data_IF_936470744036
#
_entry.id   IF_936470744036
#
_cell.length_a   1.000
_cell.length_b   1.000
_cell.length_c   1.000
_cell.angle_alpha   90.00
_cell.angle_beta   90.00
_cell.angle_gamma   90.00
#
_symmetry.space_group_name_H-M   'P 1'
#
loop_
_entity.id
_entity.type
_entity.pdbx_description
1 polymer ?
#
# COMPACT_ATOMS: atom_id res chain seq x y z
N UNK A 1 -44.57 41.49 -34.32
CA UNK A 1 -43.65 41.12 -34.91
C UNK A 1 -42.53 41.05 -33.09
N UNK A 2 -42.56 40.42 -32.50
CA UNK A 2 -41.21 40.38 -32.12
C UNK A 2 -41.24 39.38 -31.31
N UNK A 3 -40.40 37.93 -31.78
CA UNK A 3 -40.23 36.70 -30.83
C UNK A 3 -38.76 36.78 -30.04
N UNK A 4 -38.72 36.81 -28.75
CA UNK A 4 -37.93 36.44 -27.84
C UNK A 4 -36.82 35.46 -27.81
N UNK A 5 -35.98 35.58 -28.44
CA UNK A 5 -35.10 34.83 -28.68
C UNK A 5 -34.25 34.38 -26.74
N UNK A 6 -34.55 33.67 -26.49
CA UNK A 6 -34.07 33.00 -25.32
C UNK A 6 -32.79 32.74 -25.47
N UNK A 7 -31.31 33.31 -25.42
CA UNK A 7 -30.21 32.17 -25.54
C UNK A 7 -30.18 31.17 -24.38
N UNK A 8 -30.45 30.33 -23.86
CA UNK A 8 -29.90 29.40 -22.74
C UNK A 8 -28.21 28.77 -23.15
N UNK A 9 -27.74 28.90 -22.23
CA UNK A 9 -25.91 28.77 -21.94
C UNK A 9 -26.04 27.01 -22.10
N UNK A 10 -25.31 26.92 -23.13
CA UNK A 10 -25.65 25.55 -23.26
C UNK A 10 -23.84 25.38 -22.84
N UNK A 11 -22.95 25.44 -21.80
CA UNK A 11 -21.46 25.22 -22.10
C UNK A 11 -21.53 24.61 -20.37
N UNK A 12 -21.65 23.72 -20.45
CA UNK A 12 -20.94 22.41 -19.31
C UNK A 12 -20.98 21.26 -19.37
N UNK A 13 -21.70 20.83 -20.50
CA UNK A 13 -21.73 18.81 -20.54
C UNK A 13 -20.87 18.54 -21.67
N UNK A 14 -19.74 19.38 -22.37
CA UNK A 14 -18.76 18.90 -23.44
C UNK A 14 -17.49 18.99 -22.92
N UNK A 15 -17.14 19.40 -21.78
CA UNK A 15 -15.59 19.43 -21.00
C UNK A 15 -15.75 18.21 -20.00
N UNK A 16 -16.84 17.45 -19.67
CA UNK A 16 -16.69 16.61 -18.71
C UNK A 16 -17.10 15.05 -19.56
N UNK A 17 -17.44 15.44 -20.65
CA UNK A 17 -17.43 14.15 -21.35
C UNK A 17 -16.05 14.05 -22.49
N UNK A 18 -15.32 15.17 -22.61
CA UNK A 18 -13.84 14.95 -23.11
C UNK A 18 -12.96 14.55 -22.48
N UNK A 19 -13.24 14.56 -20.68
CA UNK A 19 -12.28 14.42 -19.93
C UNK A 19 -12.16 12.99 -19.38
N UNK A 20 -13.35 12.36 -19.33
CA UNK A 20 -14.12 10.88 -19.54
C UNK A 20 -13.39 10.51 -20.77
N UNK A 21 -13.90 10.38 -22.10
CA UNK A 21 -13.17 9.83 -22.91
C UNK A 21 -11.55 9.49 -23.40
N UNK A 22 -10.69 10.52 -22.89
CA UNK A 22 -9.38 10.66 -22.37
C UNK A 22 -8.61 10.18 -21.32
N UNK A 23 -9.58 10.22 -20.03
CA UNK A 23 -9.30 9.09 -19.34
C UNK A 23 -9.38 7.61 -19.22
N UNK A 24 -10.53 7.37 -19.82
CA UNK A 24 -11.00 5.80 -20.11
C UNK A 24 -10.23 5.71 -21.38
N UNK A 25 -9.35 6.10 -22.34
CA UNK A 25 -8.64 5.93 -23.75
C UNK A 25 -7.24 5.35 -23.07
N UNK A 26 -7.04 5.85 -21.57
CA UNK A 26 -5.59 5.67 -21.44
C UNK A 26 -5.84 4.27 -20.29
N UNK A 27 -6.92 4.39 -19.61
CA UNK A 27 -7.15 3.28 -18.87
C UNK A 27 -7.25 1.73 -19.60
N UNK A 28 -7.84 2.03 -20.82
CA UNK A 28 -8.06 0.46 -21.54
C UNK A 28 -6.52 0.41 -22.39
N UNK A 29 -5.66 1.46 -23.05
CA UNK A 29 -4.58 0.82 -23.79
C UNK A 29 -3.44 0.54 -23.04
N UNK A 30 -3.32 1.43 -21.53
CA UNK A 30 -2.05 1.02 -20.67
C UNK A 30 -2.59 0.35 -19.73
N UNK A 31 -3.40 -1.06 -19.68
CA UNK A 31 -3.92 -2.21 -18.82
C UNK A 31 -4.60 -3.04 -19.63
N UNK A 32 -4.31 -2.89 -21.32
CA UNK A 32 -4.60 -4.14 -22.04
C UNK A 32 -6.67 -4.57 -21.48
N UNK A 33 -6.97 -3.95 -21.32
CA UNK A 33 -8.53 -4.12 -20.52
C UNK A 33 -9.34 -4.74 -21.51
N UNK A 34 -10.19 -5.80 -22.08
CA UNK A 34 -11.48 -5.70 -23.05
C UNK A 34 -12.47 -6.24 -22.38
N UNK A 35 -13.50 -5.04 -22.74
CA UNK A 35 -14.89 -5.33 -22.28
C UNK A 35 -16.18 -5.55 -22.93
N UNK A 36 -16.86 -6.40 -22.52
CA UNK A 36 -18.60 -6.06 -23.42
C UNK A 36 -19.11 -5.17 -23.72
N UNK A 37 -19.87 -4.81 -24.17
CA UNK A 37 -20.44 -3.12 -24.01
C UNK A 37 -21.40 -2.56 -22.89
N UNK A 38 -22.04 -4.04 -22.15
CA UNK A 38 -22.21 -3.85 -20.66
C UNK A 38 -21.55 -3.52 -19.80
N UNK A 39 -20.46 -4.34 -19.59
CA UNK A 39 -19.28 -4.16 -18.41
C UNK A 39 -18.89 -2.88 -18.94
N UNK A 40 -18.46 -2.40 -20.08
CA UNK A 40 -17.84 -1.48 -20.42
C UNK A 40 -18.38 0.09 -19.78
N UNK A 41 -19.77 -0.04 -19.94
CA UNK A 41 -20.67 0.97 -19.07
C UNK A 41 -20.14 1.08 -17.67
N UNK A 42 -20.32 -0.24 -17.17
CA UNK A 42 -20.12 -0.71 -15.54
C UNK A 42 -19.11 0.08 -15.15
N UNK A 43 -17.40 0.08 -15.86
CA UNK A 43 -16.55 -0.18 -15.89
C UNK A 43 -16.14 1.46 -15.95
N UNK A 44 -16.79 2.20 -16.95
CA UNK A 44 -16.52 3.57 -16.99
C UNK A 44 -17.27 4.23 -16.05
N UNK A 45 -18.58 3.97 -15.55
CA UNK A 45 -19.10 4.81 -14.61
C UNK A 45 -18.29 4.83 -12.78
N UNK A 46 -18.00 3.29 -12.69
CA UNK A 46 -16.68 2.90 -12.04
C UNK A 46 -15.33 3.94 -11.88
N UNK A 47 -15.02 4.31 -12.95
CA UNK A 47 -13.68 4.89 -13.14
C UNK A 47 -14.06 6.52 -13.39
N UNK A 48 -15.08 6.80 -13.35
CA UNK A 48 -15.56 8.28 -12.99
C UNK A 48 -15.69 8.79 -11.99
N UNK A 49 -16.48 7.70 -11.47
CA UNK A 49 -16.25 7.94 -10.07
C UNK A 49 -14.81 7.84 -8.86
N UNK A 50 -14.20 7.08 -9.33
CA UNK A 50 -13.30 6.55 -8.67
C UNK A 50 -12.00 8.20 -9.32
N UNK A 51 -12.24 8.43 -10.05
CA UNK A 51 -11.39 9.77 -10.77
C UNK A 51 -12.27 10.82 -10.18
N UNK A 52 -13.34 10.88 -10.08
CA UNK A 52 -14.15 12.75 -8.90
C UNK A 52 -13.70 12.77 -7.83
N UNK A 53 -13.41 10.86 -6.81
CA UNK A 53 -12.81 10.56 -5.53
C UNK A 53 -11.22 11.37 -5.35
N UNK A 54 -10.94 10.67 -6.56
CA UNK A 54 -9.33 11.21 -6.05
C UNK A 54 -8.99 12.96 -6.50
N UNK A 55 -9.48 13.31 -7.39
CA UNK A 55 -9.50 14.54 -7.74
C UNK A 55 -9.98 15.30 -6.49
N UNK A 56 -11.05 15.07 -5.77
CA UNK A 56 -11.80 15.50 -4.57
C UNK A 56 -10.71 15.58 -3.69
N UNK A 57 -10.04 14.12 -3.24
CA UNK A 57 -8.78 14.22 -2.23
C UNK A 57 -7.67 15.16 -3.04
N UNK A 58 -7.14 15.15 -3.94
CA UNK A 58 -6.35 16.27 -4.00
C UNK A 58 -6.56 17.57 -4.18
N UNK A 59 -7.58 18.28 -4.46
CA UNK A 59 -7.78 19.26 -4.08
C UNK A 59 -7.90 19.90 -2.66
N UNK A 60 -7.59 18.52 -1.54
CA UNK A 60 -7.11 18.88 -0.37
C UNK A 60 -5.98 19.39 0.04
N UNK A 61 -5.96 19.90 1.69
CA UNK A 61 -4.62 19.31 2.16
C UNK A 61 -4.46 18.32 2.73
N UNK A 62 -3.88 17.37 2.41
CA UNK A 62 -3.27 16.42 2.61
C UNK A 62 -1.74 15.96 2.73
N UNK A 63 -1.31 14.71 3.42
CA UNK A 63 0.10 14.48 3.58
C UNK A 63 0.45 13.17 2.45
N UNK A 64 -0.85 12.57 1.36
CA UNK A 64 -0.36 12.17 0.61
C UNK A 64 -1.34 12.81 -0.62
N UNK A 65 -1.09 12.35 -1.72
CA UNK A 65 -1.80 12.25 -2.90
C UNK A 65 -2.55 11.00 -3.76
N UNK A 66 -3.64 11.20 -4.38
CA UNK A 66 -4.13 10.34 -5.06
C UNK A 66 -3.56 9.96 -6.49
N UNK A 67 -4.02 8.70 -7.64
CA UNK A 67 -3.75 8.67 -9.05
C UNK A 67 -4.69 7.77 -9.20
N UNK A 68 -4.88 7.95 -10.87
CA UNK A 68 -5.25 6.90 -11.74
C UNK A 68 -4.39 5.66 -11.44
N UNK A 69 -4.58 4.66 -11.17
CA UNK A 69 -3.92 3.37 -11.63
C UNK A 69 -4.63 1.66 -12.25
N UNK A 70 -4.08 1.22 -12.09
CA UNK A 70 -5.04 -0.43 -12.74
C UNK A 70 -6.34 -0.96 -12.24
N UNK A 71 -6.29 -0.66 -11.09
CA UNK A 71 -7.50 -0.49 -9.71
C UNK A 71 -8.54 -0.08 -10.30
N UNK A 72 -8.78 1.55 -11.04
CA UNK A 72 -9.59 2.82 -10.95
C UNK A 72 -10.82 2.37 -11.52
N UNK A 73 -11.25 0.81 -12.55
CA UNK A 73 -12.04 1.16 -13.25
C UNK A 73 -12.99 -0.18 -11.95
N UNK A 74 -12.58 -0.38 -10.73
CA UNK A 74 -13.00 -0.77 -9.78
C UNK A 74 -13.77 -1.00 -8.78
N UNK A 75 -14.87 -0.96 -8.21
CA UNK A 75 -15.12 -0.80 -6.63
C UNK A 75 -14.56 -1.17 -5.77
N UNK A 76 -14.18 -1.11 -4.37
CA UNK A 76 -13.68 -1.43 -3.08
C UNK A 76 -13.72 -2.73 -3.20
N UNK A 77 -15.25 -3.17 -3.20
CA UNK A 77 -15.69 -4.42 -2.89
C UNK A 77 -15.07 -5.36 -3.87
N UNK A 78 -14.93 -5.07 -5.21
CA UNK A 78 -14.45 -6.16 -6.15
C UNK A 78 -12.73 -6.02 -5.86
N UNK A 79 -12.23 -4.74 -5.14
CA UNK A 79 -10.91 -5.06 -4.83
C UNK A 79 -10.25 -6.03 -3.72
N UNK A 80 -11.27 -5.62 -2.61
CA UNK A 80 -11.47 -6.73 -1.61
C UNK A 80 -11.09 -8.19 -1.92
N UNK A 81 -12.03 -8.29 -2.95
CA UNK A 81 -12.55 -9.88 -3.21
C UNK A 81 -11.10 -10.48 -3.90
N UNK A 82 -10.64 -9.37 -4.59
CA UNK A 82 -9.55 -10.03 -5.68
C UNK A 82 -7.98 -9.88 -4.81
N UNK A 83 -7.50 -8.87 -4.21
CA UNK A 83 -6.47 -8.57 -4.11
C UNK A 83 -6.09 -8.45 -2.47
N UNK A 84 -7.14 -8.65 -1.51
CA UNK A 84 -6.81 -8.28 -0.27
C UNK A 84 -7.50 -10.08 0.00
N UNK A 85 -7.10 -9.82 1.88
CA UNK A 85 -7.48 -11.28 2.44
C UNK A 85 -8.75 -11.42 2.80
N UNK A 86 -9.11 -12.52 2.27
CA UNK A 86 -11.42 -12.89 2.46
C UNK A 86 -11.09 -12.98 3.96
N UNK A 87 -10.46 -13.61 4.96
CA UNK A 87 -10.74 -13.68 6.04
C UNK A 87 -9.89 -12.53 7.22
N UNK A 88 -10.38 -12.96 8.15
CA UNK A 88 -9.28 -12.21 9.37
C UNK A 88 -8.57 -13.42 9.74
N UNK A 89 -7.04 -12.87 9.81
CA UNK A 89 -6.38 -13.43 9.67
C UNK A 89 -5.59 -13.99 11.41
N UNK A 90 -5.63 -14.66 12.11
CA UNK A 90 -4.76 -15.18 13.32
C UNK A 90 -3.56 -14.05 14.03
N UNK A 91 -4.18 -12.68 13.89
CA UNK A 91 -2.91 -11.85 13.95
C UNK A 91 -2.44 -11.63 15.39
N UNK A 92 -3.33 -12.10 16.37
CA UNK A 92 -2.85 -12.09 18.08
C UNK A 92 -2.17 -13.12 18.35
N UNK A 93 -0.78 -12.99 18.58
CA UNK A 93 0.22 -13.64 19.29
C UNK A 93 0.09 -13.18 20.84
N UNK A 94 -0.51 -13.91 22.04
CA UNK A 94 -0.16 -13.17 23.19
C UNK A 94 0.93 -13.05 24.07
N UNK A 95 2.03 -13.18 23.47
CA UNK A 95 3.53 -12.78 24.26
C UNK A 95 4.18 -12.84 22.62
N UNK A 96 5.12 -11.67 22.67
CA UNK A 96 6.52 -11.36 22.01
C UNK A 96 7.73 -11.50 22.85
N UNK A 97 9.00 -12.50 22.62
CA UNK A 97 10.15 -12.64 23.22
C UNK A 97 11.19 -11.60 22.30
N UNK A 98 10.90 -10.89 21.33
CA UNK A 98 11.69 -9.55 21.14
C UNK A 98 11.88 -8.41 21.96
N UNK A 99 12.73 -8.20 22.41
CA UNK A 99 13.52 -6.92 22.71
C UNK A 99 13.77 -5.87 22.63
N UNK A 100 13.22 -5.27 22.26
CA UNK A 100 14.50 -3.71 21.49
C UNK A 100 15.51 -3.98 21.96
N UNK A 101 16.65 -3.49 21.37
CA UNK A 101 18.01 -2.91 21.62
C UNK A 101 17.59 -1.48 22.48
N UNK A 102 18.61 -1.70 23.41
CA UNK A 102 18.85 -0.11 24.17
C UNK A 102 20.06 1.35 23.49
N UNK A 103 20.42 0.27 22.55
CA UNK A 103 21.47 1.02 21.39
C UNK A 103 20.73 2.18 20.49
N UNK A 104 21.70 2.71 19.96
CA UNK A 104 21.11 4.23 19.26
C UNK A 104 20.86 3.51 17.49
N UNK A 105 19.61 4.21 18.03
CA UNK A 105 18.86 3.06 15.95
C UNK A 105 19.34 5.00 15.28
N UNK A 106 19.64 4.65 13.62
CA UNK A 106 19.41 5.21 13.25
C UNK A 106 18.45 6.57 12.90
N UNK A 107 18.42 7.37 12.54
CA UNK A 107 17.58 8.42 12.37
C UNK A 107 16.11 8.33 11.25
N UNK A 108 17.04 7.41 10.18
CA UNK A 108 16.89 6.84 8.80
C UNK A 108 17.23 5.67 8.26
N UNK A 109 16.62 5.06 7.45
CA UNK A 109 17.21 3.72 7.11
C UNK A 109 16.78 3.46 5.92
N UNK A 110 16.96 2.77 4.87
CA UNK A 110 16.67 2.56 3.73
C UNK A 110 17.26 1.48 3.14
N UNK A 111 16.87 0.25 3.61
CA UNK A 111 17.49 -1.02 2.71
C UNK A 111 17.90 -1.10 1.16
N UNK A 112 17.35 -0.42 0.26
CA UNK A 112 17.52 -0.26 -0.75
C UNK A 112 18.51 0.44 -1.31
N UNK A 113 19.01 1.18 -0.50
CA UNK A 113 20.41 1.76 -0.71
C UNK A 113 21.38 1.52 0.25
N UNK A 114 21.12 0.37 0.93
CA UNK A 114 22.58 -0.10 1.95
C UNK A 114 23.19 -1.23 0.93
N UNK A 115 22.81 -1.79 -0.41
CA UNK A 115 23.13 -3.04 -1.23
C UNK A 115 21.65 -3.30 -1.78
N UNK A 116 22.19 -4.85 -2.10
CA UNK A 116 21.10 -5.31 -2.99
C UNK A 116 20.66 -6.31 -1.86
N UNK A 117 20.13 -5.93 -0.96
CA UNK A 117 19.25 -6.45 0.19
C UNK A 117 17.78 -6.79 -0.11
N UNK A 118 16.87 -5.94 -1.21
CA UNK A 118 15.42 -5.58 -1.51
C UNK A 118 15.32 -6.33 -2.88
N UNK A 119 14.74 -7.44 -3.25
CA UNK A 119 14.74 -7.85 -4.38
C UNK A 119 13.63 -7.12 -5.29
N UNK A 120 13.02 -6.68 -6.43
CA UNK A 120 12.20 -5.77 -7.63
C UNK A 120 11.02 -6.03 -6.65
N UNK A 121 10.18 -4.87 -7.19
CA UNK A 121 8.66 -5.35 -6.60
C UNK A 121 8.23 -6.05 -8.13
N UNK A 122 7.08 -6.97 -7.20
CA UNK A 122 6.30 -7.94 -7.89
C UNK A 122 5.13 -7.89 -7.89
N UNK A 123 4.25 -8.83 -8.13
CA UNK A 123 2.54 -8.34 -8.73
C UNK A 123 1.92 -9.66 -8.60
N UNK A 124 1.20 -9.53 -7.28
CA UNK A 124 0.51 -10.59 -7.15
C UNK A 124 -0.79 -11.07 -7.60
N UNK A 125 -1.06 -10.27 -8.80
CA UNK A 125 -2.19 -10.43 -9.48
C UNK A 125 -3.52 -10.30 -8.82
N UNK A 126 -5.12 -11.29 -9.52
CA UNK A 126 -6.21 -11.26 -8.96
C UNK A 126 -6.23 -12.12 -8.11
N UNK A 127 -5.11 -12.42 -6.74
CA UNK A 127 -5.26 -13.27 -5.67
C UNK A 127 -4.60 -12.55 -4.57
N UNK A 128 -5.48 -12.54 -3.08
CA UNK A 128 -4.96 -12.81 -2.15
C UNK A 128 -4.08 -12.85 -1.39
N UNK A 129 -2.94 -13.38 -2.16
CA UNK A 129 -1.59 -13.86 -1.64
C UNK A 129 -0.49 -12.87 -1.15
N UNK A 130 -0.58 -11.58 -0.90
CA UNK A 130 0.13 -10.40 -0.19
C UNK A 130 0.92 -10.92 0.74
N UNK A 131 0.75 -11.89 1.74
CA UNK A 131 1.04 -12.51 2.85
C UNK A 131 2.63 -13.36 2.19
N UNK A 132 2.30 -14.38 1.24
CA UNK A 132 3.02 -14.99 0.26
C UNK A 132 4.72 -13.90 -0.20
N UNK A 133 4.45 -12.47 -0.21
CA UNK A 133 4.91 -11.93 -0.95
C UNK A 133 5.99 -10.63 -0.04
N UNK A 134 4.89 -10.63 1.20
CA UNK A 134 5.73 -10.20 2.47
C UNK A 134 6.94 -11.30 2.83
N UNK A 135 6.57 -12.11 3.17
CA UNK A 135 6.73 -13.50 3.70
C UNK A 135 8.40 -13.94 2.79
N UNK A 136 8.17 -13.99 1.69
CA UNK A 136 9.57 -14.14 0.88
C UNK A 136 10.44 -12.70 0.58
N UNK A 137 9.95 -11.76 0.55
CA UNK A 137 10.64 -10.58 0.90
C UNK A 137 11.36 -10.10 1.89
N UNK A 138 11.08 -10.62 2.90
CA UNK A 138 11.72 -10.47 4.39
C UNK A 138 13.02 -12.03 4.39
N UNK A 139 12.85 -12.56 3.93
CA UNK A 139 13.72 -13.81 3.53
C UNK A 139 14.34 -13.70 2.62
N UNK A 140 13.88 -13.16 2.11
CA UNK A 140 14.68 -12.57 0.43
C UNK A 140 16.25 -11.83 1.38
N UNK A 141 15.40 -10.76 2.12
CA UNK A 141 16.34 -9.85 2.50
C UNK A 141 16.98 -10.26 3.24
N UNK A 142 16.77 -11.03 4.57
CA UNK A 142 17.90 -11.80 5.33
C UNK A 142 18.99 -12.71 4.73
N UNK A 143 18.19 -13.53 3.34
CA UNK A 143 19.51 -14.41 3.15
C UNK A 143 20.37 -13.71 2.13
N UNK A 144 20.01 -12.18 1.68
CA UNK A 144 20.77 -11.58 0.82
C UNK A 144 21.76 -10.44 2.00
N UNK A 145 21.64 -10.52 3.06
CA UNK A 145 22.12 -9.32 4.48
C UNK A 145 23.12 -10.37 4.96
N UNK A 146 23.42 -12.07 4.91
CA UNK A 146 23.51 -12.81 5.38
C UNK A 146 24.69 -13.50 4.01
N UNK A 147 24.71 -12.79 2.93
CA UNK A 147 25.44 -13.22 1.72
C UNK A 147 25.41 -14.80 0.97
N UNK A 148 23.79 -15.01 1.29
CA UNK A 148 23.62 -15.72 0.57
C UNK A 148 23.73 -17.48 1.49
N UNK A 149 24.67 -16.88 2.88
CA UNK A 149 24.88 -18.08 4.01
C UNK A 149 23.51 -18.64 4.20
N UNK A 150 23.47 -19.53 4.63
CA UNK A 150 22.28 -20.56 5.10
C UNK A 150 22.20 -20.48 6.52
N UNK A 151 21.39 -19.82 7.74
CA UNK A 151 21.53 -19.40 8.87
C UNK A 151 20.16 -20.60 9.22
N UNK A 152 20.23 -20.54 10.84
CA UNK A 152 19.34 -21.37 11.00
C UNK A 152 18.59 -19.90 11.56
N UNK A 153 16.96 -19.91 11.41
CA UNK A 153 16.21 -18.31 11.33
C UNK A 153 15.12 -18.53 12.83
N UNK A 154 14.95 -18.34 13.88
CA UNK A 154 14.42 -18.17 15.08
C UNK A 154 12.50 -18.06 14.48
N UNK A 155 11.91 -19.31 14.52
CA UNK A 155 10.63 -19.31 14.07
C UNK A 155 9.76 -18.51 15.48
N UNK A 156 10.55 -18.78 16.72
CA UNK A 156 9.75 -17.81 17.43
C UNK A 156 9.69 -16.18 17.36
N UNK A 157 9.99 -15.99 16.74
CA UNK A 157 10.71 -14.21 16.41
C UNK A 157 9.34 -13.95 14.76
N UNK A 158 9.03 -15.08 14.24
CA UNK A 158 7.94 -15.12 13.23
C UNK A 158 6.31 -15.18 13.78
N UNK A 159 6.19 -15.64 15.01
CA UNK A 159 5.12 -15.93 15.82
C UNK A 159 4.94 -14.49 17.01
N UNK A 160 6.17 -14.22 17.30
CA UNK A 160 6.20 -12.47 18.26
C UNK A 160 5.18 -11.82 17.74
N UNK A 161 4.51 -10.60 18.82
CA UNK A 161 4.34 -9.44 18.23
C UNK A 161 4.79 -8.48 19.07
N UNK A 162 4.88 -7.45 17.57
CA UNK A 162 5.90 -6.30 17.94
C UNK A 162 5.35 -5.10 17.71
N UNK A 163 5.43 -4.28 19.00
CA UNK A 163 5.02 -2.45 18.64
C UNK A 163 5.96 -2.08 17.50
N UNK A 164 5.42 -0.72 17.58
CA UNK A 164 6.47 0.04 16.47
C UNK A 164 7.88 0.49 16.90
N UNK A 165 8.18 0.42 17.89
CA UNK A 165 9.28 0.91 19.28
C UNK A 165 10.23 -0.11 18.74
N UNK A 166 9.84 -1.69 18.56
CA UNK A 166 10.67 -2.81 18.22
C UNK A 166 10.54 -3.16 17.07
N UNK A 167 9.72 -2.57 16.29
CA UNK A 167 9.88 -2.59 14.47
C UNK A 167 10.43 -1.91 13.96
N UNK A 168 11.25 -0.58 14.82
CA UNK A 168 12.14 0.50 14.46
C UNK A 168 13.89 0.22 14.94
N UNK A 169 13.52 -0.79 16.20
CA UNK A 169 14.66 -1.55 16.00
C UNK A 169 15.07 -2.64 15.40
N UNK A 170 14.44 -3.54 14.82
CA UNK A 170 14.11 -4.32 13.80
C UNK A 170 14.89 -4.14 12.60
N UNK A 171 13.90 -3.20 12.01
CA UNK A 171 14.70 -2.55 10.64
C UNK A 171 15.48 -1.30 10.55
N UNK A 172 16.06 -1.15 11.68
CA UNK A 172 17.20 -0.22 11.97
C UNK A 172 18.61 -0.92 11.56
N UNK A 173 18.07 -2.39 12.94
CA UNK A 173 19.82 -2.84 12.89
C UNK A 173 19.55 -4.47 12.73
N UNK A 174 18.40 -5.30 11.79
CA UNK A 174 18.52 -6.29 11.35
C UNK A 174 17.96 -6.69 9.97
N UNK A 175 16.85 -6.34 9.72
CA UNK A 175 16.34 -6.28 8.50
C UNK A 175 15.28 -6.14 8.09
N UNK A 176 14.84 -5.97 6.82
CA UNK A 176 13.16 -5.59 6.40
C UNK A 176 12.45 -6.69 7.12
N UNK A 177 11.42 -5.95 8.02
CA UNK A 177 9.93 -6.37 8.73
C UNK A 177 9.39 -6.66 7.78
N UNK A 178 8.34 -7.80 7.89
CA UNK A 178 6.65 -8.15 7.34
C UNK A 178 6.05 -7.92 8.33
N UNK A 179 4.68 -6.89 7.63
CA UNK A 179 3.85 -6.55 8.92
C UNK A 179 2.51 -6.53 7.90
N UNK A 180 0.97 -6.83 8.55
CA UNK A 180 0.01 -6.38 8.38
C UNK A 180 -0.77 -5.13 8.69
N UNK A 181 -1.42 -4.93 7.75
CA UNK A 181 -2.62 -3.63 8.16
C UNK A 181 -3.78 -3.78 7.64
N UNK A 182 -4.62 -2.59 7.65
CA UNK A 182 -5.79 -2.54 6.81
C UNK A 182 -6.03 -1.32 6.07
N UNK A 183 -6.00 -2.02 4.47
CA UNK A 183 -6.79 -1.49 3.33
C UNK A 183 -7.50 -0.60 3.35
N UNK A 184 -7.73 0.43 3.02
CA UNK A 184 -9.35 1.27 2.65
C UNK A 184 -9.15 1.74 1.57
N UNK A 185 -10.25 2.32 0.86
CA UNK A 185 -10.56 2.39 -0.31
C UNK A 185 -10.14 3.46 -1.26
N UNK A 186 -8.91 5.07 -0.15
CA UNK A 186 -8.90 5.40 -0.66
C UNK A 186 -7.03 5.00 -0.80
N UNK A 187 -6.40 3.86 -0.02
CA UNK A 187 -5.24 3.62 -0.61
C UNK A 187 -4.97 2.46 -1.87
N UNK A 188 -5.92 2.46 -2.26
CA UNK A 188 -6.32 1.80 -3.55
C UNK A 188 -6.03 2.74 -4.92
N UNK A 189 -5.83 3.72 -4.30
CA UNK A 189 -5.34 4.64 -5.06
C UNK A 189 -4.29 5.68 -4.70
N UNK A 190 -3.32 5.24 -3.64
CA UNK A 190 -2.51 6.13 -3.06
C UNK A 190 -1.35 5.94 -4.26
N UNK A 191 -0.64 7.24 -4.32
CA UNK A 191 0.61 7.95 -5.52
C UNK A 191 1.98 7.74 -4.87
N UNK A 192 1.96 8.81 -3.93
CA UNK A 192 2.68 9.30 -3.07
C UNK A 192 2.93 10.66 -1.72
N UNK A 193 3.64 10.64 -0.96
CA UNK A 193 3.29 11.54 0.31
C UNK A 193 3.15 10.22 1.56
N UNK A 194 3.16 11.07 2.42
CA UNK A 194 3.20 9.80 3.63
C UNK A 194 1.30 10.01 4.11
N UNK A 195 1.40 8.61 2.97
CA UNK A 195 -0.33 7.76 3.92
C UNK A 195 -0.83 8.10 5.12
N UNK A 196 -1.90 8.68 4.90
CA UNK A 196 -2.59 8.65 6.33
C UNK A 196 -4.11 8.29 6.70
N UNK A 197 -4.74 7.66 7.55
CA UNK A 197 -6.10 7.49 7.35
C UNK A 197 -6.69 7.66 8.82
N UNK A 198 -8.23 8.06 8.87
CA UNK A 198 -8.74 8.34 10.24
C UNK A 198 -10.01 7.39 9.66
N UNK A 199 -10.34 6.51 8.72
CA UNK A 199 -10.75 5.53 8.56
C UNK A 199 -10.54 3.95 8.79
N UNK A 200 -9.22 4.12 8.74
CA UNK A 200 -8.62 1.99 9.08
C UNK A 200 -8.86 2.24 10.72
N UNK A 201 -8.82 1.06 11.08
CA UNK A 201 -9.15 1.03 12.48
C UNK A 201 -7.32 0.51 13.13
N UNK A 202 -7.18 0.31 13.94
CA UNK A 202 -6.14 -0.16 14.67
C UNK A 202 -5.88 -1.34 15.27
N UNK A 203 -6.67 -2.27 15.36
CA UNK A 203 -6.66 -4.00 15.47
C UNK A 203 -6.58 -5.19 14.59
N UNK A 204 -6.21 -5.76 15.11
CA UNK A 204 -5.89 -7.38 14.89
C UNK A 204 -6.67 -8.11 13.58
N UNK A 205 -7.99 -8.14 14.35
CA UNK A 205 -9.14 -7.92 13.13
C UNK A 205 -9.42 -7.73 11.93
N UNK A 206 -9.02 -6.47 12.02
CA UNK A 206 -9.09 -6.00 10.78
C UNK A 206 -8.29 -5.90 9.80
N UNK A 207 -6.67 -6.20 10.43
CA UNK A 207 -5.33 -6.07 9.36
C UNK A 207 -5.98 -7.24 7.82
N UNK A 208 -5.93 -6.68 6.89
CA UNK A 208 -6.16 -7.88 5.65
C UNK A 208 -5.13 -7.80 4.60
N UNK A 209 -4.05 -6.86 4.50
CA UNK A 209 -3.02 -6.85 3.82
C UNK A 209 -2.06 -6.99 4.11
N UNK A 210 -0.77 -7.79 3.77
CA UNK A 210 0.56 -7.86 4.03
C UNK A 210 1.60 -7.33 3.40
N UNK A 211 2.96 -6.97 3.74
CA UNK A 211 3.78 -5.79 2.92
C UNK A 211 5.13 -6.13 3.95
N UNK A 212 6.15 -5.13 3.62
CA UNK A 212 7.20 -5.57 3.94
C UNK A 212 7.86 -3.98 3.72
N UNK A 213 8.70 -3.84 5.41
CA UNK A 213 9.04 -2.32 5.66
C UNK A 213 10.24 -2.55 5.65
N UNK A 214 11.10 -1.52 4.74
CA UNK A 214 11.97 -1.96 3.98
C UNK A 214 13.00 -0.28 4.31
N UNK A 215 12.68 0.06 5.17
CA UNK A 215 12.83 1.17 5.65
C UNK A 215 11.99 2.09 6.29
N UNK A 216 12.99 3.64 6.70
CA UNK A 216 11.86 4.55 7.84
C UNK A 216 12.50 5.84 7.48
N UNK A 217 12.18 6.93 7.90
CA UNK A 217 12.45 8.36 7.52
C UNK A 217 11.32 9.51 8.71
N UNK A 218 11.79 10.72 8.02
CA UNK A 218 10.66 11.79 8.04
C UNK A 218 10.79 13.01 7.47
N UNK A 219 9.79 13.15 6.99
CA UNK A 219 9.36 14.12 5.92
C UNK A 219 8.08 15.34 6.26
N UNK A 220 8.88 16.74 6.25
CA UNK A 220 8.25 17.71 6.76
C UNK A 220 7.72 17.44 8.33
N UNK A 221 8.34 17.11 9.01
CA UNK A 221 8.19 16.46 10.29
C UNK A 221 6.89 15.45 10.62
N UNK A 222 6.69 14.73 9.30
CA UNK A 222 5.78 13.11 9.56
C UNK A 222 6.87 11.92 9.87
N UNK A 223 6.82 11.41 11.05
CA UNK A 223 7.66 10.31 10.61
C UNK A 223 7.44 9.51 9.77
N UNK A 224 7.54 8.48 8.88
CA UNK A 224 7.18 7.38 8.14
C UNK A 224 8.23 6.23 7.95
N UNK A 225 7.17 5.19 7.47
CA UNK A 225 7.97 3.93 7.09
C UNK A 225 7.71 4.01 5.31
N UNK A 226 8.71 3.44 4.91
CA UNK A 226 9.51 2.78 3.73
C UNK A 226 8.59 1.35 3.25
N UNK A 227 7.87 1.09 2.48
CA UNK A 227 7.00 0.08 2.74
C UNK A 227 7.39 -0.61 1.09
N UNK A 228 7.42 -2.15 0.89
CA UNK A 228 7.58 -2.55 -0.40
C UNK A 228 5.96 -2.94 -0.77
N UNK A 229 5.38 -2.91 -1.56
CA UNK A 229 3.82 -3.20 -1.52
C UNK A 229 3.91 -4.31 -3.06
N UNK A 230 3.04 -5.05 -3.34
CA UNK A 230 2.88 -6.03 -4.10
C UNK A 230 2.04 -6.33 -5.22
N UNK A 231 1.76 -4.83 -5.67
CA UNK A 231 0.70 -4.58 -6.84
C UNK A 231 1.23 -4.78 -8.11
N UNK A 232 2.44 -4.96 -8.54
CA UNK A 232 3.22 -4.09 -9.38
C UNK A 232 4.19 -2.69 -8.98
N UNK A 233 5.28 -2.48 -9.86
CA UNK A 233 5.83 -1.31 -10.02
C UNK A 233 4.85 0.01 -10.52
N UNK A 234 3.38 -0.18 -11.41
CA UNK A 234 2.98 1.07 -11.85
C UNK A 234 2.11 1.92 -10.56
N UNK A 235 2.04 1.05 -9.58
CA UNK A 235 1.21 1.06 -8.38
C UNK A 235 2.27 2.15 -7.74
N UNK A 236 1.93 3.59 -6.88
CA UNK A 236 2.41 4.01 -5.71
C UNK A 236 3.63 4.75 -6.87
N UNK A 237 4.26 4.96 -5.74
CA UNK A 237 5.85 5.45 -5.97
C UNK A 237 6.84 3.90 -5.85
N UNK A 238 6.95 3.88 -7.52
CA UNK A 238 7.34 2.53 -8.32
C UNK A 238 6.88 1.34 -7.24
N UNK A 239 6.09 1.20 -7.28
CA UNK A 239 5.70 0.18 -6.18
C UNK A 239 5.74 -0.01 -4.46
N UNK A 240 6.04 1.42 -4.42
CA UNK A 240 6.29 1.84 -3.26
C UNK A 240 5.58 2.65 -1.77
N UNK A 241 5.18 2.65 -0.95
CA UNK A 241 4.43 3.59 -0.24
C UNK A 241 5.25 4.38 0.80
N UNK A 242 4.63 5.09 1.46
CA UNK A 242 5.10 5.57 2.49
C UNK A 242 3.83 5.67 3.58
N UNK A 243 4.03 5.45 4.92
CA UNK A 243 2.80 5.65 5.61
C UNK A 243 3.14 5.72 6.87
N UNK A 244 2.22 7.02 7.79
CA UNK A 244 2.77 7.69 9.15
C UNK A 244 3.49 6.28 9.81
N UNK A 245 4.50 6.94 10.67
CA UNK A 245 5.05 6.07 11.61
C UNK A 245 4.78 6.57 13.16
N UNK A 246 4.64 5.60 14.13
CA UNK A 246 4.19 6.17 15.30
C UNK A 246 2.80 5.86 15.79
N UNK A 247 2.03 6.12 15.59
CA UNK A 247 0.64 6.05 15.56
C UNK A 247 -0.42 4.51 15.30
N UNK A 248 0.49 3.29 15.45
CA UNK A 248 -0.32 2.33 14.54
C UNK A 248 -1.28 2.40 13.45
N UNK A 249 -0.35 3.12 12.77
CA UNK A 249 -1.52 3.84 11.74
C UNK A 249 -2.63 2.44 10.79
N UNK A 250 -3.53 2.19 10.60
CA UNK A 250 -4.19 1.22 9.83
C UNK A 250 -3.85 -0.21 10.55
N UNK A 251 -3.38 -0.37 11.94
CA UNK A 251 -3.01 -1.89 12.65
C UNK A 251 -2.01 -2.09 12.03
N UNK A 252 -0.93 -0.89 11.69
CA UNK A 252 0.62 -1.60 10.95
C UNK A 252 1.33 -2.17 11.74
N UNK A 253 1.19 -1.82 13.04
CA UNK A 253 1.98 -3.01 14.43
C UNK A 253 0.91 -3.97 15.10
N UNK A 254 -0.12 -4.42 14.46
CA UNK A 254 -1.23 -4.96 15.13
C UNK A 254 0.13 -6.75 15.44
N UNK A 255 0.29 -6.89 13.59
CA UNK A 255 0.91 -8.12 13.52
C UNK A 255 1.90 -8.27 12.34
N UNK A 256 3.46 -7.46 12.94
CA UNK A 256 4.39 -7.44 12.36
C UNK A 256 5.44 -8.64 12.45
N UNK A 257 6.22 -9.69 11.63
CA UNK A 257 7.48 -10.42 12.08
C UNK A 257 8.48 -10.30 11.21
N UNK A 258 9.73 -10.99 11.66
CA UNK A 258 11.04 -10.83 11.31
C UNK A 258 11.25 -12.06 11.31
N UNK A 259 12.40 -13.07 10.58
CA UNK A 259 13.26 -13.86 11.17
C UNK A 259 14.45 -13.31 11.64
N UNK A 260 15.61 -13.50 12.34
CA UNK A 260 16.46 -13.02 12.75
C UNK A 260 17.23 -14.20 12.73
N UNK A 261 18.48 -14.62 12.11
CA UNK A 261 19.58 -16.09 12.17
C UNK A 261 19.39 -16.50 13.67
N UNK A 262 19.31 -17.32 13.94
CA UNK A 262 19.96 -17.72 15.14
C UNK A 262 21.32 -17.42 15.21
N UNK A 263 22.27 -17.51 16.14
CA UNK A 263 23.71 -16.98 16.30
C UNK A 263 24.11 -18.43 17.17
#
# INVERSE_FOLDING_TARGET
MMIVSLVLFAASVTSAFGLSEKGNTLSHVQYNKAYDLKEYYQRLQIFTENKKRIDKHNEGNHSFTMALNQFSDMTFGEFQKSFLMSEPQNCSATKGNYFSSNGPRPDSIDWRNKGNYVTPVKNQGGCGSCWTFSTTGCLESVTAINKGKLVPLSEQQLVDCYNEVEMVDAVGTRNPVSFAFEVTSDFMHYQQGVYTSTECHNTTDKVNHAVLAVGYGQENGIPYWIVKNSWGSSWGMEGYFRIERGKNMCGLAACASFPVPVL
#
